data_IF_987559787825
#
_entry.id   IF_987559787825
#
_cell.length_a   1.000
_cell.length_b   1.000
_cell.length_c   1.000
_cell.angle_alpha   90.00
_cell.angle_beta   90.00
_cell.angle_gamma   90.00
#
_symmetry.space_group_name_H-M   'P 1'
#
loop_
_entity.id
_entity.type
_entity.pdbx_description
1 polymer ?
#
# COMPACT_ATOMS: atom_id res chain seq x y z
N UNK A 1 -0.79 19.20 -16.26
CA UNK A 1 0.91 18.48 -16.86
C UNK A 1 -0.22 17.13 -15.51
N UNK A 2 -0.32 15.68 -16.41
CA UNK A 2 -0.66 15.27 -15.62
C UNK A 2 0.25 14.95 -14.47
N UNK A 3 0.14 14.30 -13.36
CA UNK A 3 0.79 13.90 -11.99
C UNK A 3 1.37 12.36 -12.44
N UNK A 4 2.48 11.94 -12.95
CA UNK A 4 2.80 10.27 -12.81
C UNK A 4 2.13 9.55 -11.50
N UNK A 5 1.42 8.91 -11.32
CA UNK A 5 1.50 7.72 -10.01
C UNK A 5 2.84 7.79 -9.60
N UNK A 6 3.25 7.63 -8.04
CA UNK A 6 4.32 6.58 -7.91
C UNK A 6 4.67 5.02 -8.33
N UNK A 7 5.78 4.95 -8.69
CA UNK A 7 5.68 3.53 -9.25
C UNK A 7 6.80 2.96 -8.39
N UNK A 8 7.41 3.55 -7.52
CA UNK A 8 8.69 3.16 -6.77
C UNK A 8 7.96 2.93 -5.62
N UNK A 9 8.44 2.22 -4.50
CA UNK A 9 8.92 2.82 -3.27
C UNK A 9 9.58 3.79 -2.67
N UNK A 10 11.06 4.52 -3.41
CA UNK A 10 11.40 5.82 -3.02
C UNK A 10 10.70 7.10 -3.72
N UNK A 11 10.14 6.78 -4.36
CA UNK A 11 8.77 7.86 -5.01
C UNK A 11 7.89 8.04 -4.32
N UNK A 12 6.81 6.99 -3.75
CA UNK A 12 5.90 6.94 -2.49
C UNK A 12 6.61 7.66 -1.48
N UNK A 13 7.84 7.13 -0.95
CA UNK A 13 8.26 7.95 0.50
C UNK A 13 8.33 9.40 -0.26
N UNK A 14 8.60 9.66 -1.01
CA UNK A 14 8.88 11.19 -1.82
C UNK A 14 8.06 11.76 -1.53
N UNK A 15 6.92 11.36 -2.06
CA UNK A 15 5.59 12.12 -2.76
C UNK A 15 4.84 12.04 -1.43
N UNK A 16 4.75 11.37 -0.28
CA UNK A 16 4.23 11.08 0.86
C UNK A 16 4.92 12.21 1.94
N UNK A 17 6.43 12.50 1.78
CA UNK A 17 6.69 13.74 2.72
C UNK A 17 6.46 14.57 2.02
N UNK A 18 6.20 15.42 0.81
CA UNK A 18 6.07 16.19 -0.02
C UNK A 18 4.38 16.43 0.33
N UNK A 19 3.70 15.26 0.36
CA UNK A 19 2.43 15.49 1.09
C UNK A 19 2.11 15.90 2.64
N UNK A 20 3.01 15.71 3.25
CA UNK A 20 2.97 15.80 4.74
C UNK A 20 3.39 17.15 5.23
N UNK A 21 3.42 17.75 4.54
CA UNK A 21 4.37 19.09 4.96
C UNK A 21 5.48 19.09 6.18
N UNK A 22 6.01 18.03 6.29
CA UNK A 22 7.24 17.89 6.98
C UNK A 22 8.40 18.47 6.08
N UNK A 23 9.53 19.13 6.23
CA UNK A 23 10.74 19.40 5.96
C UNK A 23 11.60 17.64 6.06
N UNK A 24 12.35 17.92 5.19
CA UNK A 24 13.75 16.46 5.11
C UNK A 24 14.29 16.70 6.61
N UNK A 25 14.91 17.95 6.94
CA UNK A 25 15.44 17.85 8.39
C UNK A 25 14.04 17.20 9.18
N UNK A 26 12.95 17.67 9.34
CA UNK A 26 11.64 17.37 10.67
C UNK A 26 12.10 15.87 10.25
N UNK A 27 11.83 15.50 9.06
CA UNK A 27 11.09 14.09 9.31
C UNK A 27 12.68 13.01 9.52
N UNK A 28 13.79 13.58 9.03
CA UNK A 28 14.87 12.78 9.75
C UNK A 28 15.01 12.90 10.61
N UNK A 29 14.68 14.00 11.63
CA UNK A 29 15.17 13.86 13.18
C UNK A 29 13.56 12.74 13.75
N UNK A 30 12.70 13.08 13.46
CA UNK A 30 11.65 11.92 13.99
C UNK A 30 11.95 10.03 13.35
N UNK A 31 12.50 10.31 12.17
CA UNK A 31 13.05 8.34 12.35
C UNK A 31 13.80 8.33 12.80
N UNK A 32 15.12 9.67 12.83
CA UNK A 32 16.47 9.27 13.38
C UNK A 32 17.33 8.63 12.56
N UNK A 33 17.22 9.27 11.24
CA UNK A 33 18.31 8.80 10.20
C UNK A 33 19.28 10.46 9.70
N UNK A 34 20.27 10.11 8.89
CA UNK A 34 20.67 11.45 8.08
C UNK A 34 19.57 12.20 7.22
N UNK A 35 19.66 13.61 6.95
CA UNK A 35 19.39 13.48 5.31
C UNK A 35 19.92 13.28 4.44
N UNK A 36 20.93 13.24 4.53
CA UNK A 36 21.48 12.71 2.95
C UNK A 36 21.66 10.84 3.29
N UNK A 37 21.20 10.07 3.94
CA UNK A 37 20.76 8.62 4.02
C UNK A 37 19.03 8.69 3.17
N UNK A 38 18.13 9.45 4.18
CA UNK A 38 16.87 10.14 3.36
C UNK A 38 17.30 10.38 1.97
N UNK A 39 17.98 11.72 1.20
CA UNK A 39 18.32 11.28 0.38
C UNK A 39 18.43 10.73 -1.08
N UNK A 40 19.05 9.39 -0.57
CA UNK A 40 19.72 8.45 -1.33
C UNK A 40 18.04 7.00 -1.39
N UNK A 41 17.29 7.20 -0.59
CA UNK A 41 16.48 6.57 0.05
C UNK A 41 15.36 7.40 -1.11
N UNK A 42 15.01 8.52 -1.32
CA UNK A 42 14.03 9.05 -2.23
C UNK A 42 14.60 9.48 -3.68
N UNK A 43 15.50 9.51 -3.63
CA UNK A 43 16.05 10.21 -5.10
C UNK A 43 17.23 9.12 -6.23
N UNK A 44 18.16 8.24 -5.09
CA UNK A 44 18.82 7.39 -5.55
C UNK A 44 18.37 5.52 -5.63
N UNK A 45 17.04 5.68 -5.07
CA UNK A 45 16.30 4.08 -4.99
C UNK A 45 17.14 3.31 -3.98
N UNK A 46 17.87 4.14 -3.29
CA UNK A 46 18.43 3.37 -1.56
C UNK A 46 17.71 2.62 -1.11
N UNK A 47 17.67 1.20 -0.83
CA UNK A 47 16.51 0.42 -0.14
C UNK A 47 17.00 0.48 1.45
N UNK A 48 16.07 1.24 2.26
CA UNK A 48 16.12 1.18 3.38
C UNK A 48 16.24 -0.03 4.26
N UNK A 49 17.07 0.04 5.51
CA UNK A 49 16.82 -1.34 6.54
C UNK A 49 15.01 -1.35 6.41
N UNK A 50 15.10 -2.45 7.40
CA UNK A 50 13.26 -2.44 7.40
C UNK A 50 12.70 -1.98 8.69
N UNK A 51 13.48 -1.74 9.74
CA UNK A 51 13.35 -0.83 10.88
C UNK A 51 13.08 0.72 10.05
N UNK A 52 13.98 0.96 9.54
CA UNK A 52 13.58 2.57 9.06
C UNK A 52 12.37 2.88 8.31
N UNK A 53 12.45 1.81 7.18
CA UNK A 53 10.95 1.49 6.09
C UNK A 53 9.89 1.69 7.26
N UNK A 54 9.90 1.05 8.49
CA UNK A 54 8.81 1.00 9.30
C UNK A 54 8.49 2.49 9.76
N UNK A 55 10.05 3.08 10.37
CA UNK A 55 9.16 4.18 10.92
C UNK A 55 8.59 5.55 9.92
N UNK A 56 9.60 5.12 8.49
CA UNK A 56 9.42 6.19 7.88
C UNK A 56 7.29 5.71 7.25
N UNK A 57 7.09 4.59 6.84
CA UNK A 57 6.20 4.82 6.71
C UNK A 57 4.81 4.88 7.65
N UNK A 58 5.03 4.92 9.11
CA UNK A 58 4.37 5.54 10.18
C UNK A 58 4.45 7.02 10.09
N UNK A 59 5.39 7.29 10.41
CA UNK A 59 6.02 8.65 10.39
C UNK A 59 4.34 9.53 9.38
N UNK A 60 4.76 8.98 8.01
CA UNK A 60 4.08 9.81 6.93
C UNK A 60 2.89 8.56 6.39
N UNK A 61 2.16 8.30 7.03
CA UNK A 61 0.96 7.45 7.46
C UNK A 61 0.84 6.97 5.89
N UNK A 62 1.55 6.38 5.41
CA UNK A 62 2.01 5.43 4.29
C UNK A 62 0.79 4.19 4.31
N UNK A 63 -0.09 3.91 2.96
CA UNK A 63 -0.54 2.69 3.21
C UNK A 63 0.54 1.75 2.76
N UNK A 64 1.24 0.75 3.44
CA UNK A 64 1.73 -0.30 3.09
C UNK A 64 1.31 -1.46 2.02
N UNK A 65 0.45 -0.98 1.65
CA UNK A 65 0.38 -1.70 0.07
C UNK A 65 0.28 -0.67 -1.01
N UNK A 66 1.29 0.32 -0.78
CA UNK A 66 1.58 1.11 -2.10
C UNK A 66 2.80 0.45 -2.22
N UNK A 67 3.53 0.28 -1.10
CA UNK A 67 4.89 -0.66 -1.44
C UNK A 67 5.11 -1.45 -1.58
N UNK A 68 4.14 -2.68 -1.06
CA UNK A 68 4.37 -4.51 -1.21
C UNK A 68 3.62 -4.95 -1.83
N UNK A 69 2.83 -4.03 -2.17
CA UNK A 69 1.28 -4.95 -3.15
C UNK A 69 1.45 -3.36 -3.88
N UNK A 70 2.48 -2.60 -5.15
CA UNK A 70 1.99 -1.86 -6.30
C UNK A 70 1.21 -1.88 -7.07
N UNK A 71 1.02 -3.37 -7.73
CA UNK A 71 0.47 -4.08 -8.66
C UNK A 71 -1.24 -4.30 -8.54
N UNK A 72 -1.56 -4.27 -6.83
CA UNK A 72 -2.87 -3.56 -6.00
C UNK A 72 -3.41 -2.19 -6.35
N UNK A 73 -3.63 -1.57 -7.34
CA UNK A 73 -3.33 -0.37 -7.74
C UNK A 73 -4.81 0.01 -7.07
N UNK A 74 -4.92 1.08 -5.84
CA UNK A 74 -6.13 1.46 -4.69
C UNK A 74 -7.21 0.80 -5.04
N UNK A 75 -7.40 0.17 -3.64
CA UNK A 75 -9.07 -0.12 -3.94
C UNK A 75 -9.81 -0.35 -5.25
N UNK A 76 -10.36 -1.86 -5.41
CA UNK A 76 -11.40 -2.36 -6.03
C UNK A 76 -12.36 -2.26 -5.20
N UNK A 77 -12.55 -0.90 -5.04
CA UNK A 77 -14.14 -0.54 -4.14
C UNK A 77 -15.07 -2.26 -3.19
N UNK A 78 -15.55 -2.59 -4.82
CA UNK A 78 -15.96 -3.69 -5.17
C UNK A 78 -15.51 -4.60 -3.71
N UNK A 79 -14.68 -5.19 -4.07
CA UNK A 79 -13.88 -6.22 -2.88
C UNK A 79 -13.92 -5.62 -1.79
N UNK A 80 -13.49 -4.77 -1.34
CA UNK A 80 -13.52 -3.87 0.09
C UNK A 80 -15.07 -4.01 0.52
N UNK A 81 -16.06 -3.47 -0.24
CA UNK A 81 -17.83 -3.47 -0.08
C UNK A 81 -17.67 -4.74 0.07
N UNK A 82 -17.69 -5.60 -0.44
CA UNK A 82 -18.23 -7.24 -0.14
C UNK A 82 -17.37 -7.41 0.81
N UNK A 83 -15.89 -7.36 1.46
CA UNK A 83 -15.39 -7.55 2.82
C UNK A 83 -16.46 -7.22 3.98
N UNK A 84 -16.69 -5.94 3.92
CA UNK A 84 -18.01 -5.56 4.47
C UNK A 84 -19.09 -6.17 4.91
N UNK A 85 -19.48 -6.40 3.54
CA UNK A 85 -20.64 -7.19 3.32
C UNK A 85 -20.78 -8.72 4.25
N UNK A 86 -19.49 -9.15 4.23
CA UNK A 86 -19.31 -10.20 4.85
C UNK A 86 -19.34 -10.45 6.37
N UNK A 87 -19.21 -9.19 6.38
CA UNK A 87 -19.06 -9.20 8.15
C UNK A 87 -20.32 -9.29 8.96
N UNK A 88 -21.84 -8.89 8.08
CA UNK A 88 -22.92 -9.22 8.56
C UNK A 88 -23.60 -10.37 8.51
N UNK A 89 -22.36 -11.55 7.77
CA UNK A 89 -23.27 -12.63 7.21
C UNK A 89 -23.15 -13.72 8.32
N UNK A 90 -24.31 -14.70 8.33
CA UNK A 90 -24.81 -15.38 9.07
C UNK A 90 -23.56 -16.85 8.44
N UNK A 91 -23.06 -17.92 9.34
CA UNK A 91 -22.78 -19.19 8.89
C UNK A 91 -22.82 -19.37 7.93
N UNK A 92 -24.40 -19.64 7.55
CA UNK A 92 -25.27 -20.32 6.17
C UNK A 92 -25.19 -19.71 5.25
N UNK A 93 -25.15 -18.46 5.46
CA UNK A 93 -24.68 -17.18 4.18
C UNK A 93 -23.11 -17.14 3.82
N UNK A 94 -22.25 -17.56 4.70
CA UNK A 94 -21.15 -17.30 4.48
C UNK A 94 -20.46 -18.93 3.77
N UNK A 95 -21.39 -19.62 3.67
CA UNK A 95 -21.10 -20.98 3.47
C UNK A 95 -21.58 -20.91 1.97
N UNK A 96 -22.60 -20.45 1.42
CA UNK A 96 -23.35 -20.33 0.38
C UNK A 96 -22.38 -19.55 -0.45
N UNK A 97 -22.32 -17.89 -0.23
CA UNK A 97 -21.24 -17.13 -0.86
C UNK A 97 -19.99 -17.87 -1.33
N UNK A 98 -19.41 -18.72 -0.37
CA UNK A 98 -17.74 -19.60 -0.41
C UNK A 98 -18.16 -20.36 -1.84
N UNK A 99 -18.97 -21.27 -1.48
CA UNK A 99 -19.47 -22.03 -3.09
C UNK A 99 -19.60 -21.30 -4.26
N UNK A 100 -20.20 -20.14 -3.96
CA UNK A 100 -20.45 -19.42 -5.00
C UNK A 100 -19.20 -18.77 -6.28
N UNK A 101 -18.25 -18.43 -4.72
CA UNK A 101 -16.80 -17.80 -5.08
C UNK A 101 -16.05 -18.73 -5.47
N UNK A 102 -16.58 -19.87 -5.51
CA UNK A 102 -15.33 -21.46 -5.88
C UNK A 102 -15.76 -21.82 -7.17
N UNK A 103 -17.32 -21.68 -7.41
CA UNK A 103 -17.62 -21.64 -8.18
C UNK A 103 -17.10 -20.71 -9.64
N UNK A 104 -17.55 -19.58 -9.32
CA UNK A 104 -16.93 -18.71 -9.95
C UNK A 104 -15.34 -18.61 -10.89
N UNK A 105 -14.61 -19.01 -9.45
CA UNK A 105 -13.35 -19.11 -9.88
C UNK A 105 -12.86 -20.66 -10.43
N UNK A 106 -13.18 -21.50 -10.51
CA UNK A 106 -13.42 -22.90 -11.59
C UNK A 106 -13.97 -22.46 -13.00
N UNK A 107 -15.07 -21.67 -12.63
CA UNK A 107 -15.20 -21.15 -14.35
C UNK A 107 -14.37 -20.68 -15.03
N UNK A 108 -13.61 -19.60 -14.71
CA UNK A 108 -12.29 -18.99 -15.40
C UNK A 108 -11.23 -20.06 -15.57
N UNK A 109 -11.54 -21.14 -15.53
CA UNK A 109 -10.31 -21.95 -14.98
C UNK A 109 -10.49 -23.19 -16.18
N UNK A 110 -11.85 -22.78 -16.42
CA UNK A 110 -12.55 -24.00 -17.77
C UNK A 110 -12.60 -22.84 -18.79
N UNK A 111 -12.22 -22.12 -19.03
CA UNK A 111 -12.52 -21.55 -20.03
C UNK A 111 -11.10 -20.58 -21.02
N UNK A 112 -10.10 -21.39 -19.77
CA UNK A 112 -8.73 -21.15 -20.69
C UNK A 112 -8.00 -22.46 -21.26
#
# INVERSE_FOLDING_TARGET
MVQKQPETPSEIIKAARDKSDLTVEELTDRVGITERYLYRIENEGKIPTFEVLKKIVRELAIDGNLIFYPEKQVKDSEVEDLVRMLYGCDDRSLKIIRATVKAALESQQNNR
#
